data_IF_657814788606
#
_entry.id   IF_657814788606
#
_cell.length_a   1.000
_cell.length_b   1.000
_cell.length_c   1.000
_cell.angle_alpha   90.00
_cell.angle_beta   90.00
_cell.angle_gamma   90.00
#
_symmetry.space_group_name_H-M   'P 1'
#
loop_
_entity.id
_entity.type
_entity.pdbx_description
1 polymer ?
#
# COMPACT_ATOMS: atom_id res chain seq x y z
N UNK A 1 16.57 -31.99 13.09
CA UNK A 1 15.11 -30.76 13.68
C UNK A 1 14.40 -31.11 13.12
N UNK A 2 13.29 -32.19 13.56
CA UNK A 2 12.37 -32.40 13.14
C UNK A 2 10.95 -31.86 13.30
N UNK A 3 10.41 -31.29 11.79
CA UNK A 3 9.78 -30.37 11.90
C UNK A 3 8.27 -30.94 12.25
N UNK A 4 7.42 -30.89 13.29
CA UNK A 4 6.21 -31.39 13.86
C UNK A 4 5.63 -31.44 12.74
N UNK A 5 4.35 -32.15 12.45
CA UNK A 5 3.67 -32.67 11.49
C UNK A 5 2.52 -31.63 11.51
N UNK A 6 2.06 -31.06 12.38
CA UNK A 6 1.13 -30.06 12.35
C UNK A 6 1.52 -28.58 11.65
N UNK A 7 2.99 -28.44 11.89
CA UNK A 7 4.12 -27.33 10.83
C UNK A 7 4.03 -27.44 9.32
N UNK A 8 3.90 -29.02 8.69
CA UNK A 8 3.77 -29.03 7.25
C UNK A 8 1.93 -28.99 6.92
N UNK A 9 1.27 -29.34 7.90
CA UNK A 9 -0.21 -29.47 7.69
C UNK A 9 -0.79 -27.58 7.32
N UNK A 10 -0.13 -27.00 7.89
CA UNK A 10 -0.38 -25.16 7.84
C UNK A 10 0.20 -24.75 6.42
N UNK A 11 1.54 -25.13 6.30
CA UNK A 11 2.05 -24.82 5.20
C UNK A 11 1.16 -25.76 3.78
N UNK A 12 1.28 -26.84 4.01
CA UNK A 12 -0.06 -27.47 2.83
C UNK A 12 -1.40 -27.13 2.84
N UNK A 13 -1.90 -26.22 3.87
CA UNK A 13 -3.01 -25.84 3.71
C UNK A 13 -2.59 -24.36 2.78
N UNK A 14 -1.40 -23.29 3.43
CA UNK A 14 -1.45 -22.23 2.90
C UNK A 14 -1.00 -22.30 1.25
N UNK A 15 -0.06 -23.58 0.87
CA UNK A 15 -0.22 -23.29 -0.69
C UNK A 15 -0.97 -23.17 -1.24
N UNK A 16 -2.46 -23.68 -1.27
CA UNK A 16 -3.79 -23.65 -1.77
C UNK A 16 -4.20 -22.63 -2.34
N UNK A 17 -3.83 -21.50 -1.10
CA UNK A 17 -4.17 -20.15 -1.53
C UNK A 17 -2.99 -19.11 -1.94
N UNK A 18 -1.62 -19.71 -2.09
CA UNK A 18 -0.45 -18.75 -3.01
C UNK A 18 -0.98 -18.82 -4.07
N UNK A 19 -1.78 -17.55 -5.22
CA UNK A 19 -1.61 -17.34 -6.71
C UNK A 19 -0.05 -17.90 -7.17
N UNK A 20 0.09 -19.37 -7.60
CA UNK A 20 1.48 -19.40 -8.25
C UNK A 20 1.90 -18.46 -9.01
N UNK A 21 3.42 -17.72 -9.01
CA UNK A 21 3.72 -16.99 -9.95
C UNK A 21 4.17 -17.38 -11.38
N UNK A 22 3.28 -16.68 -12.30
CA UNK A 22 3.53 -16.65 -13.75
C UNK A 22 4.89 -17.67 -14.18
N UNK A 23 5.88 -17.44 -13.53
CA UNK A 23 7.61 -17.76 -13.50
C UNK A 23 7.11 -19.54 -13.28
N UNK A 24 6.78 -19.49 -11.93
CA UNK A 24 6.76 -21.48 -10.90
C UNK A 24 5.52 -21.58 -11.88
N UNK A 25 4.38 -21.47 -12.59
CA UNK A 25 3.62 -22.02 -13.53
C UNK A 25 4.44 -22.67 -14.55
N UNK A 26 5.30 -22.01 -15.35
CA UNK A 26 6.48 -22.02 -16.60
C UNK A 26 7.02 -23.06 -16.30
N UNK A 27 7.51 -23.27 -14.95
CA UNK A 27 8.81 -24.37 -14.40
C UNK A 27 7.62 -25.44 -14.02
N UNK A 28 6.81 -25.76 -13.21
CA UNK A 28 5.78 -26.48 -13.26
C UNK A 28 5.21 -27.43 -14.49
N UNK A 29 5.26 -26.81 -15.47
CA UNK A 29 5.16 -27.17 -16.81
C UNK A 29 6.38 -27.73 -17.43
N UNK A 30 7.12 -27.17 -17.30
CA UNK A 30 8.37 -27.98 -17.62
C UNK A 30 9.04 -29.60 -17.12
N UNK A 31 7.99 -29.36 -15.85
CA UNK A 31 8.78 -30.98 -15.12
C UNK A 31 7.42 -31.24 -15.07
N UNK A 32 6.18 -31.05 -16.10
CA UNK A 32 5.46 -32.01 -15.70
C UNK A 32 4.31 -32.46 -14.93
N UNK A 33 4.12 -30.81 -13.75
CA UNK A 33 3.07 -30.69 -13.22
C UNK A 33 2.07 -30.15 -13.57
N UNK A 34 1.16 -30.75 -13.24
CA UNK A 34 -0.27 -29.80 -14.01
C UNK A 34 -0.78 -29.12 -13.56
N UNK A 35 -1.00 -27.92 -13.67
CA UNK A 35 -1.37 -26.97 -13.01
C UNK A 35 -3.22 -26.96 -12.16
N UNK A 36 -3.29 -27.61 -10.89
CA UNK A 36 -4.49 -27.50 -10.31
C UNK A 36 -4.98 -25.93 -10.28
N UNK A 37 -5.82 -25.83 -11.51
CA UNK A 37 -6.59 -24.38 -10.87
C UNK A 37 -7.80 -24.52 -9.96
N UNK A 38 -7.83 -23.69 -9.03
CA UNK A 38 -9.21 -23.94 -8.16
C UNK A 38 -10.14 -23.59 -8.89
N UNK A 39 -11.47 -24.51 -9.09
CA UNK A 39 -12.25 -24.36 -9.52
C UNK A 39 -13.25 -23.01 -9.18
N UNK A 40 -13.03 -21.87 -9.85
CA UNK A 40 -13.48 -20.72 -9.70
C UNK A 40 -15.08 -20.64 -10.33
N UNK A 41 -16.25 -21.10 -9.51
CA UNK A 41 -17.54 -20.79 -9.62
C UNK A 41 -17.84 -19.43 -10.46
N UNK A 42 -18.37 -19.76 -12.10
CA UNK A 42 -18.90 -18.69 -12.93
C UNK A 42 -19.70 -17.79 -11.92
N UNK A 43 -19.95 -16.66 -11.59
CA UNK A 43 -20.93 -15.58 -10.60
C UNK A 43 -21.35 -15.48 -12.09
N UNK A 44 -22.56 -15.20 -11.77
CA UNK A 44 -23.99 -15.59 -13.15
C UNK A 44 -23.50 -13.73 -13.22
N UNK A 45 -23.59 -12.85 -13.91
CA UNK A 45 -23.69 -11.40 -14.59
C UNK A 45 -25.69 -11.78 -14.49
N UNK A 46 -25.67 -10.74 -13.53
CA UNK A 46 -27.37 -10.01 -13.35
C UNK A 46 -27.31 -8.81 -14.31
N UNK A 47 -28.49 -8.82 -15.23
CA UNK A 47 -28.70 -8.12 -16.66
C UNK A 47 -28.77 -6.49 -15.39
N UNK A 48 -28.41 -5.60 -16.20
CA UNK A 48 -28.76 -4.18 -15.28
C UNK A 48 -29.95 -3.89 -15.63
N UNK A 49 -30.65 -4.19 -14.27
CA UNK A 49 -31.45 -2.76 -14.37
C UNK A 49 -31.15 -1.77 -14.27
N UNK A 50 -31.67 -1.18 -16.11
CA UNK A 50 -31.96 0.03 -16.18
C UNK A 50 -33.02 1.03 -15.47
N UNK A 51 -32.59 1.85 -14.57
CA UNK A 51 -33.90 2.76 -13.98
C UNK A 51 -33.41 3.40 -14.60
N UNK A 52 -35.16 4.17 -15.13
CA UNK A 52 -34.97 5.25 -16.03
C UNK A 52 -35.34 6.81 -14.30
N UNK A 53 -33.93 7.17 -14.34
CA UNK A 53 -33.79 8.66 -13.46
C UNK A 53 -34.57 9.32 -13.97
N UNK A 54 -35.73 9.67 -14.04
CA UNK A 54 -36.50 10.84 -14.25
C UNK A 54 -36.13 12.07 -13.49
N UNK A 55 -35.37 13.29 -14.98
CA UNK A 55 -34.69 14.47 -14.13
C UNK A 55 -35.58 14.99 -13.47
N UNK A 56 -35.24 15.75 -12.10
CA UNK A 56 -36.37 16.68 -11.63
C UNK A 56 -35.89 17.80 -12.27
N UNK A 57 -36.93 18.48 -11.96
CA UNK A 57 -36.85 20.39 -12.77
C UNK A 57 -36.09 20.89 -11.31
N UNK A 58 -35.10 21.75 -12.07
CA UNK A 58 -34.40 22.99 -11.47
C UNK A 58 -35.41 23.36 -10.32
N UNK A 59 -36.42 23.79 -10.16
CA UNK A 59 -37.19 24.68 -8.99
C UNK A 59 -37.64 23.26 -7.86
N UNK A 60 -38.26 22.04 -8.57
CA UNK A 60 -37.97 21.04 -7.51
C UNK A 60 -36.76 20.54 -6.55
N UNK A 61 -35.83 20.50 -7.03
CA UNK A 61 -34.76 20.70 -6.50
C UNK A 61 -33.97 22.03 -5.55
N UNK A 62 -34.45 22.83 -6.10
CA UNK A 62 -34.25 23.98 -5.13
C UNK A 62 -35.57 23.89 -4.00
N UNK A 63 -36.58 23.97 -3.84
CA UNK A 63 -37.42 23.19 -2.63
C UNK A 63 -36.86 22.32 -1.70
N UNK A 64 -36.50 21.54 -2.61
CA UNK A 64 -36.06 20.18 -1.57
C UNK A 64 -34.66 20.47 -0.74
N UNK A 65 -33.91 21.38 -0.99
CA UNK A 65 -32.59 22.09 -0.59
C UNK A 65 -33.09 23.32 0.03
N UNK A 66 -34.04 23.79 0.36
CA UNK A 66 -34.62 24.79 1.07
C UNK A 66 -35.47 24.52 2.06
N UNK A 67 -36.41 23.46 1.99
CA UNK A 67 -37.01 22.32 3.37
C UNK A 67 -35.82 21.49 4.00
N UNK A 68 -34.44 21.47 3.71
CA UNK A 68 -33.78 21.03 4.19
C UNK A 68 -32.94 22.20 5.34
N UNK A 69 -32.91 23.87 5.29
CA UNK A 69 -32.17 24.57 5.93
C UNK A 69 -33.13 25.33 6.23
N UNK A 70 -34.26 25.32 6.96
CA UNK A 70 -34.83 26.28 7.92
C UNK A 70 -34.93 25.32 9.33
N UNK A 71 -34.39 26.62 10.38
CA UNK A 71 -34.40 25.77 11.96
C UNK A 71 -35.58 25.78 12.41
N UNK A 72 -36.26 24.81 13.18
CA UNK A 72 -37.15 24.77 13.75
C UNK A 72 -36.35 25.60 15.27
N UNK A 73 -37.32 26.67 15.97
CA UNK A 73 -37.25 27.04 17.57
C UNK A 73 -37.85 26.41 18.29
N UNK A 74 -37.07 26.29 19.50
CA UNK A 74 -37.30 25.88 21.14
C UNK A 74 -38.48 26.21 21.30
N UNK A 75 -38.66 25.25 22.95
CA UNK A 75 -38.31 25.24 24.44
C UNK A 75 -37.67 24.54 24.72
N UNK A 76 -37.18 24.31 25.88
CA UNK A 76 -36.57 24.36 27.32
C UNK A 76 -36.35 22.80 27.98
N UNK A 77 -34.92 22.85 28.33
CA UNK A 77 -34.27 22.19 29.50
C UNK A 77 -34.60 21.20 30.75
N UNK A 78 -33.71 20.76 31.23
CA UNK A 78 -32.25 20.20 31.13
C UNK A 78 -31.88 19.12 31.93
N UNK A 79 -30.73 18.63 31.74
CA UNK A 79 -29.47 17.66 32.67
C UNK A 79 -28.57 17.31 32.20
N UNK A 80 -27.60 17.66 32.38
CA UNK A 80 -26.09 17.35 33.51
C UNK A 80 -24.79 16.56 33.03
N UNK A 81 -23.98 16.85 32.33
CA UNK A 81 -22.52 16.43 32.66
C UNK A 81 -22.08 15.33 32.26
N UNK A 82 -21.05 14.73 30.93
CA UNK A 82 -19.77 15.10 30.85
C UNK A 82 -19.10 15.06 29.76
N UNK A 83 -17.63 14.97 29.28
CA UNK A 83 -17.50 15.73 28.02
C UNK A 83 -16.73 14.78 26.95
N UNK A 84 -17.53 14.69 25.87
CA UNK A 84 -17.04 13.79 24.72
C UNK A 84 -15.71 15.01 23.86
N UNK A 85 -14.84 14.06 23.81
CA UNK A 85 -13.47 14.21 22.98
C UNK A 85 -13.77 14.48 21.26
N UNK A 86 -13.90 16.04 21.05
CA UNK A 86 -14.09 15.34 19.72
C UNK A 86 -12.98 15.64 19.19
N UNK A 87 -12.71 14.41 17.87
CA UNK A 87 -12.01 14.94 16.86
C UNK A 87 -12.33 13.15 15.98
N UNK A 88 -13.10 13.87 14.92
CA UNK A 88 -13.28 12.61 13.82
C UNK A 88 -13.29 13.60 12.62
N UNK A 89 -11.54 13.86 12.64
CA UNK A 89 -10.90 14.25 11.37
C UNK A 89 -11.25 13.09 9.91
N UNK A 90 -11.59 14.25 9.38
CA UNK A 90 -12.25 13.50 7.25
C UNK A 90 -11.74 12.63 7.35
N UNK A 91 -11.98 11.42 7.50
CA UNK A 91 -11.68 10.41 6.43
C UNK A 91 -11.53 10.23 5.30
N UNK A 92 -10.99 11.03 4.29
CA UNK A 92 -10.84 10.90 2.96
C UNK A 92 -11.97 9.36 2.18
N UNK A 93 -12.46 9.56 1.53
CA UNK A 93 -13.02 8.78 0.80
C UNK A 93 -12.57 8.05 -0.13
N UNK A 94 -11.47 6.76 0.79
CA UNK A 94 -10.86 5.81 -0.42
C UNK A 94 -12.22 4.78 -0.90
N UNK A 95 -12.08 5.12 -2.14
CA UNK A 95 -12.95 4.23 -2.99
C UNK A 95 -12.75 2.71 -2.64
N UNK A 96 -13.17 2.54 -1.70
CA UNK A 96 -13.10 0.84 -1.65
C UNK A 96 -13.65 -0.06 -2.75
N UNK A 97 -12.88 -0.88 -3.05
CA UNK A 97 -12.67 -1.51 -4.33
C UNK A 97 -13.44 -2.90 -3.93
N UNK A 98 -14.59 -2.56 -5.21
CA UNK A 98 -16.05 -3.31 -5.13
C UNK A 98 -16.12 -4.95 -4.83
N UNK A 99 -14.97 -5.11 -4.96
CA UNK A 99 -14.87 -7.10 -4.53
C UNK A 99 -14.40 -6.67 -2.82
N UNK A 100 -14.20 -5.71 -2.14
CA UNK A 100 -13.93 -5.97 -0.70
C UNK A 100 -14.66 -6.19 -0.17
N UNK A 101 -16.05 -6.23 -0.80
CA UNK A 101 -17.40 -5.84 0.38
C UNK A 101 -17.63 -7.51 0.63
N UNK A 102 -17.09 -8.42 -0.54
CA UNK A 102 -17.81 -10.26 -0.08
C UNK A 102 -17.51 -10.52 1.14
N UNK A 103 -17.99 -11.60 1.50
CA UNK A 103 -18.27 -11.78 3.05
C UNK A 103 -17.48 -13.45 3.10
N UNK A 104 -16.90 -13.92 1.41
CA UNK A 104 -15.87 -14.97 1.55
C UNK A 104 -14.77 -14.25 1.56
N UNK A 105 -14.21 -13.16 0.66
CA UNK A 105 -13.47 -12.67 0.44
C UNK A 105 -12.59 -11.50 2.32
N UNK A 106 -13.68 -11.45 3.16
CA UNK A 106 -13.22 -11.20 4.27
C UNK A 106 -13.30 -12.55 5.67
N UNK A 107 -14.00 -13.56 5.38
CA UNK A 107 -13.63 -14.65 5.74
C UNK A 107 -11.75 -15.00 5.63
N UNK A 108 -11.84 -15.38 4.26
CA UNK A 108 -10.16 -15.12 3.85
C UNK A 108 -9.24 -14.04 4.59
N UNK A 109 -9.18 -13.24 4.13
CA UNK A 109 -8.57 -11.80 4.94
C UNK A 109 -8.46 -12.20 6.61
N UNK A 110 -9.79 -13.19 7.00
CA UNK A 110 -9.68 -13.09 8.66
C UNK A 110 -7.99 -14.51 9.06
N UNK A 111 -8.66 -15.12 8.16
CA UNK A 111 -7.83 -16.89 8.69
C UNK A 111 -6.41 -16.40 7.58
N UNK A 112 -5.70 -15.57 7.09
CA UNK A 112 -4.77 -14.97 6.27
C UNK A 112 -4.15 -14.40 7.50
N UNK A 113 -4.89 -13.17 8.62
CA UNK A 113 -4.37 -12.66 9.30
C UNK A 113 -3.89 -13.61 10.21
N UNK A 114 -4.65 -14.43 10.92
CA UNK A 114 -4.52 -15.46 12.14
C UNK A 114 -3.12 -15.91 11.58
N UNK A 115 -2.94 -16.48 10.91
CA UNK A 115 -1.78 -17.63 10.01
C UNK A 115 -1.00 -16.85 9.91
N UNK A 116 -0.63 -15.72 9.45
CA UNK A 116 0.22 -14.56 9.77
C UNK A 116 0.51 -14.25 11.17
N UNK A 117 -0.15 -14.42 12.18
CA UNK A 117 -0.53 -13.41 13.60
C UNK A 117 -0.05 -15.03 13.87
N UNK A 118 -0.15 -15.99 13.53
CA UNK A 118 0.42 -17.42 14.61
C UNK A 118 2.16 -17.56 14.20
N UNK A 119 2.64 -17.55 13.04
CA UNK A 119 3.57 -17.36 12.05
C UNK A 119 4.37 -16.42 12.74
N UNK A 120 4.11 -14.93 13.18
CA UNK A 120 4.89 -14.02 14.04
C UNK A 120 5.16 -14.59 15.73
N UNK A 121 4.34 -14.76 15.80
CA UNK A 121 4.18 -15.50 17.52
C UNK A 121 5.03 -16.35 17.43
N UNK A 122 5.29 -17.84 16.46
CA UNK A 122 6.19 -18.77 16.57
C UNK A 122 8.23 -18.31 16.47
N UNK A 123 8.16 -17.11 15.52
CA UNK A 123 9.39 -17.15 14.22
C UNK A 123 10.31 -15.67 15.72
N UNK A 124 9.18 -14.72 15.85
CA UNK A 124 9.54 -13.61 16.41
C UNK A 124 10.45 -13.62 17.49
N UNK A 125 10.04 -14.65 18.77
CA UNK A 125 10.67 -14.86 19.64
C UNK A 125 12.08 -15.58 19.66
N UNK A 126 12.46 -16.27 18.71
CA UNK A 126 13.44 -16.94 18.16
C UNK A 126 14.51 -16.33 17.07
N UNK A 127 13.88 -14.92 16.76
CA UNK A 127 14.51 -14.12 16.28
C UNK A 127 15.65 -13.36 16.93
N UNK A 128 17.15 -13.74 15.69
CA UNK A 128 18.55 -12.82 16.70
C UNK A 128 18.25 -11.40 17.45
N UNK A 129 18.54 -10.78 17.76
CA UNK A 129 18.40 -9.66 18.18
C UNK A 129 18.84 -8.57 17.39
N UNK A 130 19.77 -8.70 16.16
CA UNK A 130 19.70 -8.29 15.23
C UNK A 130 18.66 -8.33 14.06
N UNK A 131 18.07 -9.19 14.30
CA UNK A 131 17.10 -9.59 13.04
C UNK A 131 15.78 -8.80 13.43
N UNK A 132 15.76 -8.87 15.04
CA UNK A 132 14.29 -8.27 15.47
C UNK A 132 14.36 -6.56 15.17
N UNK A 133 15.40 -6.03 15.93
CA UNK A 133 15.30 -4.68 14.91
C UNK A 133 15.53 -4.66 13.99
N UNK A 134 15.59 -5.15 12.59
CA UNK A 134 15.39 -4.77 11.67
C UNK A 134 13.60 -5.09 11.05
N UNK A 135 13.46 -5.76 11.74
CA UNK A 135 11.85 -6.25 11.74
C UNK A 135 11.06 -5.46 12.03
N UNK A 136 11.42 -4.76 13.94
CA UNK A 136 11.07 -3.87 14.47
C UNK A 136 10.78 -2.44 13.49
N UNK A 137 11.92 -2.31 12.75
CA UNK A 137 12.24 -0.52 12.18
C UNK A 137 11.49 -0.77 10.80
N UNK A 138 11.50 -2.07 10.00
CA UNK A 138 10.28 -2.40 8.73
C UNK A 138 9.21 -2.25 9.66
N UNK A 139 8.69 -2.70 10.64
CA UNK A 139 7.51 -2.68 11.20
C UNK A 139 6.86 -0.94 11.28
N UNK A 140 7.88 -0.40 11.95
CA UNK A 140 7.75 1.11 12.29
C UNK A 140 7.44 1.85 10.70
N UNK A 141 8.25 1.35 10.10
CA UNK A 141 8.16 2.09 8.51
C UNK A 141 6.84 1.61 7.69
N UNK A 142 6.60 0.62 7.37
CA UNK A 142 5.40 -0.01 7.21
C UNK A 142 3.51 0.87 7.42
N UNK A 143 4.09 1.24 8.97
CA UNK A 143 3.09 1.93 9.82
C UNK A 143 3.04 3.34 9.70
N UNK A 144 4.30 3.58 8.60
CA UNK A 144 4.41 5.52 8.22
C UNK A 144 5.11 5.84 9.59
N UNK A 145 6.26 5.40 10.52
CA UNK A 145 6.87 5.88 11.61
C UNK A 145 7.95 5.93 10.56
N UNK A 146 8.91 7.01 11.70
CA UNK A 146 10.16 7.33 11.16
C UNK A 146 11.41 6.63 11.60
N UNK A 147 11.91 5.64 11.26
CA UNK A 147 13.25 5.30 11.38
C UNK A 147 14.16 6.32 12.28
N UNK A 148 14.60 5.42 13.60
CA UNK A 148 16.32 6.34 13.69
C UNK A 148 17.06 6.76 13.00
N UNK A 149 17.67 8.17 12.83
CA UNK A 149 19.25 8.18 12.24
C UNK A 149 20.14 7.33 12.23
N UNK A 150 21.02 6.94 12.00
CA UNK A 150 22.72 6.36 11.59
C UNK A 150 23.23 7.35 12.26
N UNK A 151 24.04 6.77 13.28
CA UNK A 151 25.06 7.29 14.36
C UNK A 151 25.81 8.43 13.33
N UNK A 152 26.16 9.85 13.82
CA UNK A 152 26.95 10.54 12.75
C UNK A 152 28.22 9.48 13.00
N UNK A 153 28.52 9.75 11.70
CA UNK A 153 30.32 8.98 11.46
C UNK A 153 31.05 10.33 10.48
N UNK A 154 32.61 10.03 10.85
CA UNK A 154 33.24 10.92 10.14
C UNK A 154 33.66 10.62 8.59
N UNK A 155 33.58 12.05 7.72
CA UNK A 155 33.47 11.99 6.60
C UNK A 155 33.90 11.12 6.10
N UNK A 156 35.24 11.07 6.26
CA UNK A 156 35.94 10.09 5.24
C UNK A 156 35.49 8.20 4.94
N UNK A 157 35.29 8.18 6.19
CA UNK A 157 34.89 7.08 6.38
C UNK A 157 33.39 6.56 5.41
N UNK A 158 32.27 7.65 5.70
CA UNK A 158 31.24 7.79 5.05
C UNK A 158 31.42 7.61 3.27
N UNK A 159 32.26 8.47 3.04
CA UNK A 159 32.45 8.67 1.67
C UNK A 159 33.45 7.13 1.28
N UNK A 160 33.97 6.21 1.93
CA UNK A 160 34.48 5.00 1.48
C UNK A 160 33.21 3.93 1.77
N UNK A 161 32.49 4.16 2.72
CA UNK A 161 31.63 3.34 2.59
C UNK A 161 30.51 2.94 1.87
N UNK A 162 30.33 4.57 1.32
CA UNK A 162 29.47 4.98 0.15
C UNK A 162 29.70 4.52 -1.28
N UNK A 163 31.75 4.38 -1.86
CA UNK A 163 32.05 3.99 -2.42
C UNK A 163 31.94 2.47 -3.21
N UNK A 164 32.15 2.44 -1.83
CA UNK A 164 32.28 0.29 -1.55
C UNK A 164 31.07 0.02 -1.85
N UNK A 165 30.13 0.63 -1.15
CA UNK A 165 28.35 0.02 -1.55
C UNK A 165 27.95 0.14 -3.61
N UNK A 166 28.44 1.10 -3.81
CA UNK A 166 28.22 1.60 -5.00
C UNK A 166 29.17 0.57 -6.36
N UNK A 167 30.40 0.71 -5.74
CA UNK A 167 31.47 -0.86 -6.47
C UNK A 167 30.25 -2.21 -6.23
N UNK A 168 29.72 -2.14 -5.07
CA UNK A 168 29.41 -3.76 -4.93
C UNK A 168 27.46 -3.77 -5.96
N UNK A 169 27.34 -2.37 -5.74
CA UNK A 169 25.69 -2.50 -6.71
C UNK A 169 26.06 -2.52 -8.16
N UNK A 170 27.21 -2.17 -8.69
CA UNK A 170 28.00 -1.86 -10.15
C UNK A 170 28.56 -3.67 -10.61
N UNK A 171 28.93 -3.97 -9.73
CA UNK A 171 29.82 -5.71 -9.77
C UNK A 171 28.21 -6.52 -10.10
N UNK A 172 27.46 -6.58 -9.32
CA UNK A 172 26.08 -7.22 -9.20
C UNK A 172 25.34 -6.77 -10.66
N UNK A 173 24.83 -5.52 -11.04
CA UNK A 173 24.43 -5.06 -12.54
C UNK A 173 25.60 -5.41 -13.77
N UNK A 174 27.26 -5.91 -13.40
CA UNK A 174 27.88 -6.61 -14.36
C UNK A 174 27.73 -7.99 -13.95
N UNK A 175 27.53 -9.04 -13.27
CA UNK A 175 26.83 -10.29 -13.34
C UNK A 175 25.35 -10.65 -13.71
N UNK A 176 24.44 -9.40 -13.91
CA UNK A 176 23.19 -9.34 -14.19
C UNK A 176 23.40 -9.42 -15.74
N UNK A 177 24.43 -8.56 -16.36
CA UNK A 177 24.14 -8.64 -17.56
C UNK A 177 24.84 -9.76 -18.10
N UNK A 178 25.78 -10.42 -17.75
CA UNK A 178 26.86 -11.25 -17.79
C UNK A 178 26.11 -12.75 -18.11
N UNK A 179 25.36 -12.61 -17.32
CA UNK A 179 24.58 -14.10 -16.50
C UNK A 179 22.99 -13.40 -17.83
N UNK A 180 22.83 -12.55 -18.03
CA UNK A 180 21.35 -12.18 -18.99
C UNK A 180 20.50 -12.29 -18.14
N UNK A 181 20.25 -12.28 -16.50
CA UNK A 181 19.61 -12.65 -15.73
C UNK A 181 19.13 -11.50 -15.15
N UNK A 182 18.02 -10.84 -14.37
CA UNK A 182 17.57 -10.00 -13.78
C UNK A 182 17.45 -10.43 -11.79
N UNK A 183 18.31 -10.16 -11.33
CA UNK A 183 18.51 -10.17 -9.76
C UNK A 183 17.48 -9.94 -9.26
N UNK A 184 16.85 -9.87 -8.12
CA UNK A 184 15.84 -9.52 -7.41
C UNK A 184 17.07 -8.12 -6.09
N UNK A 185 17.81 -7.84 -6.63
CA UNK A 185 18.68 -7.36 -5.54
C UNK A 185 18.74 -5.84 -5.54
N UNK A 186 18.96 -5.04 -4.87
CA UNK A 186 18.59 -3.96 -4.65
C UNK A 186 19.65 -2.73 -5.51
N UNK A 187 19.14 -3.00 -6.99
CA UNK A 187 19.99 -1.70 -8.05
C UNK A 187 20.16 -0.31 -7.76
N UNK A 188 19.47 0.06 -6.74
CA UNK A 188 19.68 1.62 -6.40
C UNK A 188 20.48 2.00 -4.98
N UNK A 189 20.60 0.90 -4.24
CA UNK A 189 21.65 0.97 -3.15
C UNK A 189 20.40 1.36 -2.05
N UNK A 190 19.16 0.51 -2.14
CA UNK A 190 18.18 0.13 -1.07
C UNK A 190 17.36 1.86 -1.42
N UNK A 191 16.31 1.35 -0.46
CA UNK A 191 14.90 2.17 -0.25
C UNK A 191 15.37 3.33 -0.37
N UNK A 192 16.24 4.35 0.87
CA UNK A 192 16.70 5.54 0.87
C UNK A 192 17.36 6.14 -0.07
N UNK A 193 17.61 5.37 -0.98
CA UNK A 193 18.61 6.06 -1.89
C UNK A 193 17.49 6.01 -3.15
N UNK A 194 16.77 5.64 -3.61
CA UNK A 194 15.45 5.25 -4.31
C UNK A 194 14.90 6.79 -3.74
N UNK A 195 14.08 7.17 -2.47
CA UNK A 195 13.38 8.12 -2.12
C UNK A 195 13.81 9.50 -2.22
N UNK A 196 15.41 9.28 -2.20
CA UNK A 196 16.23 10.71 -2.35
C UNK A 196 16.38 10.88 -4.09
N UNK A 197 16.88 9.61 -4.85
CA UNK A 197 16.59 10.09 -6.34
C UNK A 197 15.28 10.61 -7.03
N UNK A 198 13.91 9.99 -6.29
CA UNK A 198 12.35 10.58 -6.94
C UNK A 198 12.38 11.52 -6.09
N UNK A 199 13.27 12.07 -5.27
CA UNK A 199 12.85 13.61 -4.82
C UNK A 199 13.92 14.82 -5.21
N UNK A 200 14.99 14.19 -5.76
CA UNK A 200 15.46 14.97 -6.68
C UNK A 200 14.91 15.43 -8.34
N UNK A 201 14.61 14.39 -8.41
CA UNK A 201 14.05 14.11 -10.13
C UNK A 201 12.54 15.11 -9.90
N UNK A 202 12.09 15.05 -8.67
CA UNK A 202 10.28 15.70 -8.67
C UNK A 202 11.01 17.23 -8.20
N UNK A 203 11.92 17.42 -7.77
CA UNK A 203 12.70 19.06 -7.85
C UNK A 203 13.44 19.52 -9.50
N UNK A 204 13.91 18.67 -9.79
CA UNK A 204 14.45 18.87 -10.99
C UNK A 204 13.05 19.36 -12.15
N UNK A 205 11.91 18.42 -11.94
CA UNK A 205 10.67 18.62 -12.95
C UNK A 205 9.84 19.62 -12.54
N UNK A 206 10.08 20.16 -11.01
CA UNK A 206 9.43 21.29 -10.92
C UNK A 206 10.27 22.51 -11.16
N UNK A 207 11.62 22.44 -11.15
CA UNK A 207 12.35 23.80 -11.91
C UNK A 207 12.15 23.67 -13.50
N UNK A 208 12.34 22.48 -13.95
CA UNK A 208 12.59 22.79 -15.22
C UNK A 208 10.78 22.67 -16.34
N UNK A 209 9.55 22.54 -15.31
CA UNK A 209 8.61 22.70 -15.70
C UNK A 209 8.51 24.39 -15.67
N UNK A 210 8.17 24.92 -17.31
CA UNK A 210 7.92 26.26 -17.19
C UNK A 210 6.50 26.86 -16.23
N UNK A 211 6.71 28.13 -15.71
CA UNK A 211 5.77 29.20 -14.75
C UNK A 211 4.23 28.41 -15.86
N UNK A 212 4.26 28.92 -17.25
CA UNK A 212 3.45 28.37 -18.27
C UNK A 212 3.22 27.41 -18.84
N UNK A 213 2.29 26.17 -18.45
CA UNK A 213 1.96 24.87 -18.84
C UNK A 213 1.55 24.97 -20.25
N UNK A 214 1.33 24.95 -21.77
CA UNK A 214 0.29 25.10 -22.75
C UNK A 214 -0.25 24.28 -22.76
N UNK A 215 -1.04 23.96 -21.68
CA UNK A 215 -2.01 22.96 -21.58
C UNK A 215 -3.27 23.78 -20.70
N UNK A 216 -2.86 25.07 -19.76
CA UNK A 216 -3.89 25.74 -19.05
C UNK A 216 -4.95 26.23 -19.88
N UNK A 217 -6.25 25.10 -20.38
CA UNK A 217 -7.44 25.85 -21.31
C UNK A 217 -8.44 26.95 -21.02
N UNK A 218 -7.84 27.75 -20.23
CA UNK A 218 -8.96 28.87 -19.63
C UNK A 218 -7.80 29.45 -19.44
N UNK A 219 -6.11 30.12 -19.66
CA UNK A 219 -6.10 31.35 -19.63
C UNK A 219 -5.99 32.30 -18.34
N UNK A 220 -5.95 31.78 -17.12
CA UNK A 220 -5.84 32.07 -15.70
C UNK A 220 -5.06 31.61 -15.24
N UNK A 221 -4.01 32.72 -15.02
CA UNK A 221 -2.77 32.74 -14.61
C UNK A 221 -2.65 32.77 -13.18
N UNK A 222 -2.81 32.09 -12.02
CA UNK A 222 -2.70 32.38 -10.34
C UNK A 222 -1.41 32.22 -10.12
N UNK A 223 -0.94 33.60 -10.25
CA UNK A 223 0.41 34.30 -9.38
C UNK A 223 0.07 34.35 -7.73
N UNK A 224 0.98 33.31 -7.62
CA UNK A 224 0.92 32.67 -6.13
C UNK A 224 1.99 33.74 -5.57
N UNK A 225 1.70 35.11 -4.60
CA UNK A 225 1.92 35.93 -3.81
C UNK A 225 2.66 35.37 -2.63
N UNK A 226 3.99 35.52 -2.42
CA UNK A 226 4.45 35.42 -1.32
C UNK A 226 4.19 35.89 -0.50
N UNK A 227 3.37 35.68 0.95
CA UNK A 227 3.28 35.97 2.10
C UNK A 227 4.42 35.23 3.10
#
# INVERSE_FOLDING_TARGET
>A
MKIRRNKLQILKKLALYATRSPAQVKLDRLWGFKPENPKRRKTRHTTRVSGEHKRLNAKEYVNKVLESCEPENEPEKPTVKEPEVQQQGKRSLCTRKPWETDPEVQKQKRTFKEAVNQLHKLVYPHLDPIAKRQYDNAKLQALGGKIAKNRKMPYKEFVQRTKALKRNVEKNQQLEKELGVKLFTDTKGGARFVDIQKRKRRKEIKQTRSPFQFGDKNGVYRIKTRT
#
